data_IF_117821117854
#
_entry.id   IF_117821117854
#
_cell.length_a   1.000
_cell.length_b   1.000
_cell.length_c   1.000
_cell.angle_alpha   90.00
_cell.angle_beta   90.00
_cell.angle_gamma   90.00
#
_symmetry.space_group_name_H-M   'P 1'
#
loop_
_entity.id
_entity.type
_entity.pdbx_description
1 polymer ?
#
# COMPACT_ATOMS: atom_id res chain seq x y z
N UNK A 1 -5.13 -1.60 -11.50
CA UNK A 1 -5.04 -2.03 -13.13
C UNK A 1 -3.69 -2.63 -13.43
N UNK A 2 -2.54 -1.59 -13.51
CA UNK A 2 -1.25 -2.21 -13.58
C UNK A 2 -0.85 -3.02 -13.26
N UNK A 3 -1.18 -3.81 -11.82
CA UNK A 3 -0.66 -4.66 -11.46
C UNK A 3 -1.17 -6.17 -11.76
N UNK A 4 -2.59 -6.40 -12.48
CA UNK A 4 -3.08 -7.25 -13.12
C UNK A 4 -2.45 -7.33 -14.83
N UNK A 5 -2.27 -6.25 -15.45
CA UNK A 5 -2.04 -6.05 -17.06
C UNK A 5 -0.99 -6.51 -17.06
N UNK A 6 0.10 -6.05 -16.28
CA UNK A 6 1.56 -6.29 -16.42
C UNK A 6 2.23 -7.10 -15.45
N UNK A 7 1.38 -7.71 -14.08
CA UNK A 7 2.36 -8.64 -13.62
C UNK A 7 1.29 -10.05 -13.10
N UNK A 8 0.50 -9.60 -13.39
CA UNK A 8 -0.98 -11.36 -13.09
C UNK A 8 -1.15 -11.11 -12.36
N UNK A 9 -0.93 -9.71 -11.32
CA UNK A 9 -1.41 -9.65 -10.03
C UNK A 9 -2.94 -9.53 -9.65
N UNK A 10 -3.74 -9.99 -9.42
CA UNK A 10 -5.13 -10.04 -8.90
C UNK A 10 -5.39 -9.43 -7.26
N UNK A 11 -5.34 -8.15 -7.53
CA UNK A 11 -5.32 -7.51 -6.19
C UNK A 11 -6.49 -6.42 -5.73
N UNK A 12 -7.28 -6.52 -5.07
CA UNK A 12 -7.89 -5.95 -4.19
C UNK A 12 -7.66 -5.17 -3.37
N UNK A 13 -8.24 -3.82 -3.25
CA UNK A 13 -8.17 -3.17 -1.86
C UNK A 13 -9.38 -3.20 -1.19
N UNK A 14 -9.42 -3.62 0.20
CA UNK A 14 -10.71 -3.36 0.91
C UNK A 14 -10.39 -2.21 1.94
N UNK A 15 -9.69 -1.93 2.63
CA UNK A 15 -9.14 -0.59 3.20
C UNK A 15 -8.18 0.06 2.91
N UNK A 16 -8.06 1.44 3.26
CA UNK A 16 -6.95 2.48 3.15
C UNK A 16 -7.09 3.32 4.13
N UNK A 17 -6.65 3.67 4.85
CA UNK A 17 -6.36 4.50 5.74
C UNK A 17 -4.78 5.81 5.41
N UNK A 18 -4.64 7.10 5.39
CA UNK A 18 -3.68 7.85 5.43
C UNK A 18 -3.63 8.80 5.93
N UNK A 19 -2.70 9.49 6.41
CA UNK A 19 -2.53 10.98 7.46
C UNK A 19 -0.85 11.33 7.35
N UNK A 20 -1.11 12.41 7.44
CA UNK A 20 0.18 13.04 7.59
C UNK A 20 1.05 13.02 8.99
N UNK A 21 2.14 12.72 9.45
CA UNK A 21 2.38 12.56 10.56
C UNK A 21 3.53 13.53 11.14
N UNK A 22 3.96 14.71 9.99
CA UNK A 22 4.51 15.80 10.36
C UNK A 22 3.78 17.29 9.59
N UNK A 23 4.46 18.03 9.71
CA UNK A 23 3.44 19.63 9.29
C UNK A 23 5.10 20.17 8.31
N UNK A 24 4.88 21.46 8.20
CA UNK A 24 6.10 22.31 7.28
C UNK A 24 6.51 21.38 5.31
N UNK A 25 7.79 22.01 5.65
CA UNK A 25 8.46 21.86 4.21
C UNK A 25 8.85 20.28 4.52
N UNK A 26 8.88 19.46 5.17
CA UNK A 26 9.25 18.34 5.12
C UNK A 26 8.22 16.99 6.01
N UNK A 27 6.86 17.44 5.77
CA UNK A 27 5.77 17.01 5.86
C UNK A 27 5.88 16.17 5.49
N UNK A 28 6.04 14.73 6.25
CA UNK A 28 5.67 12.88 5.89
C UNK A 28 4.40 12.72 6.26
N UNK A 29 3.79 11.46 5.35
CA UNK A 29 2.80 11.02 5.00
C UNK A 29 2.66 9.63 5.27
N UNK A 30 2.30 8.82 6.21
CA UNK A 30 2.07 6.81 6.46
C UNK A 30 0.62 7.12 5.97
N UNK A 31 0.60 6.13 5.13
CA UNK A 31 -0.33 5.24 4.55
C UNK A 31 -0.67 3.78 4.82
N UNK A 32 -1.51 3.03 5.54
CA UNK A 32 -1.88 1.82 5.86
C UNK A 32 -3.26 1.23 4.62
N UNK A 33 -2.70 -0.06 4.10
CA UNK A 33 -3.64 -0.49 3.33
C UNK A 33 -3.97 -1.98 3.56
N UNK A 34 -5.04 -2.80 3.14
CA UNK A 34 -5.64 -3.83 3.61
C UNK A 34 -5.56 -4.21 1.93
N UNK A 35 -5.23 -5.55 1.44
CA UNK A 35 -5.15 -5.66 0.24
C UNK A 35 -6.08 -7.40 0.36
N UNK A 36 -6.82 -7.76 -0.66
CA UNK A 36 -6.90 -9.02 -0.98
C UNK A 36 -6.25 -9.62 -2.58
N UNK A 37 -5.67 -10.82 -1.83
CA UNK A 37 -4.94 -11.25 -3.24
C UNK A 37 -5.39 -12.92 -3.06
N UNK A 38 -5.87 -13.69 -3.98
CA UNK A 38 -6.04 -15.34 -4.10
C UNK A 38 -6.93 -15.62 -2.43
N UNK A 39 -7.74 -14.62 -2.02
CA UNK A 39 -8.36 -15.29 -0.84
C UNK A 39 -8.02 -15.12 0.25
N UNK A 40 -6.71 -15.03 0.58
CA UNK A 40 -6.02 -14.40 1.77
C UNK A 40 -6.07 -12.12 1.88
N UNK A 41 -5.99 -12.20 3.05
CA UNK A 41 -5.76 -10.64 3.63
C UNK A 41 -4.51 -10.38 3.37
N UNK A 42 -3.90 -8.68 3.67
CA UNK A 42 -2.45 -8.66 4.08
C UNK A 42 -2.84 -7.06 4.26
N UNK A 43 -2.11 -6.67 5.39
CA UNK A 43 -2.07 -4.91 5.78
C UNK A 43 -0.77 -4.97 5.10
N UNK A 44 -0.03 -3.81 4.71
CA UNK A 44 0.77 -3.01 4.47
C UNK A 44 0.89 -1.53 4.82
N UNK A 45 1.93 -1.30 5.50
CA UNK A 45 2.43 0.12 5.67
C UNK A 45 3.14 0.60 4.66
N UNK A 46 3.34 2.26 4.31
CA UNK A 46 3.78 2.56 3.46
C UNK A 46 4.26 3.99 4.04
N UNK A 47 5.61 4.84 3.83
CA UNK A 47 5.92 6.00 4.78
C UNK A 47 6.68 6.95 3.44
N UNK A 48 6.03 8.16 3.37
CA UNK A 48 6.92 9.08 2.25
C UNK A 48 6.47 10.35 1.98
N UNK A 49 7.31 11.48 2.22
CA UNK A 49 7.20 13.01 1.90
C UNK A 49 5.85 12.90 0.71
N UNK A 50 6.06 12.00 0.03
CA UNK A 50 5.17 12.33 -1.31
C UNK A 50 3.55 11.29 -0.68
N UNK A 51 2.49 11.63 -0.51
CA UNK A 51 1.62 10.85 0.00
C UNK A 51 1.16 9.63 -1.13
N UNK A 52 1.01 9.71 -2.39
CA UNK A 52 0.91 9.09 -3.75
C UNK A 52 2.10 7.64 -3.42
N UNK A 53 3.27 7.93 -2.69
CA UNK A 53 4.22 6.97 -2.98
C UNK A 53 3.72 6.25 -1.48
N UNK A 54 3.90 7.11 -0.55
CA UNK A 54 3.45 6.50 0.93
C UNK A 54 2.33 5.31 0.41
N UNK A 55 1.36 5.68 -0.63
CA UNK A 55 0.65 4.42 -0.70
C UNK A 55 0.56 3.69 -1.94
N UNK A 56 1.28 3.85 -2.19
CA UNK A 56 2.18 2.57 -3.39
C UNK A 56 2.87 1.60 -2.37
N UNK A 57 4.11 2.38 -1.39
CA UNK A 57 4.70 1.68 -0.73
C UNK A 57 3.80 0.73 0.19
N UNK A 58 2.72 0.86 0.60
CA UNK A 58 1.85 0.39 1.09
C UNK A 58 1.19 -0.79 0.34
N UNK A 59 0.65 -0.64 -0.62
CA UNK A 59 0.87 -1.64 -1.44
C UNK A 59 1.66 -3.18 -1.40
N UNK A 60 2.91 -2.14 -2.01
CA UNK A 60 4.40 -3.28 -2.11
C UNK A 60 4.90 -4.07 -0.79
N UNK A 61 4.32 -3.17 0.36
CA UNK A 61 4.50 -3.82 1.71
C UNK A 61 3.43 -4.95 2.08
N UNK A 62 2.08 -4.77 1.51
CA UNK A 62 0.77 -5.64 1.75
C UNK A 62 1.41 -6.72 0.75
N UNK A 63 1.61 -6.65 -0.81
CA UNK A 63 2.30 -7.75 -1.43
C UNK A 63 3.28 -8.77 -1.03
N UNK A 64 4.40 -7.66 -0.88
CA UNK A 64 5.39 -8.76 -0.02
C UNK A 64 5.24 -10.23 0.63
N UNK A 65 4.05 -9.30 2.06
CA UNK A 65 3.89 -10.18 2.81
C UNK A 65 2.88 -10.96 2.53
N UNK A 66 1.77 -11.21 1.64
CA UNK A 66 0.75 -11.46 0.90
C UNK A 66 1.76 -12.81 0.09
N UNK A 67 2.25 -12.61 0.07
CA UNK A 67 3.22 -14.10 -1.54
C UNK A 67 4.50 -14.50 -0.80
N UNK A 68 4.74 -13.97 -0.14
CA UNK A 68 6.17 -14.83 0.83
C UNK A 68 5.31 -15.55 1.63
N UNK A 69 4.24 -16.33 2.06
CA UNK A 69 3.36 -16.84 2.71
C UNK A 69 2.83 -17.82 2.33
#
# INVERSE_FOLDING_TARGET
NALKQDLDLSVKVLDYHQHAISTGSDARAVAYIEIKNEGKSSWGVGMHVNTVIAGLLSVISALNKITSR
#
